data_IF_374788995641
#
_entry.id   IF_374788995641
#
_cell.length_a   1.000
_cell.length_b   1.000
_cell.length_c   1.000
_cell.angle_alpha   90.00
_cell.angle_beta   90.00
_cell.angle_gamma   90.00
#
_symmetry.space_group_name_H-M   'P 1'
#
loop_
_entity.id
_entity.type
_entity.pdbx_description
1 polymer ?
#
# COMPACT_ATOMS: atom_id res chain seq x y z
N UNK A 1 29.09 17.04 -4.64
CA UNK A 1 27.82 15.82 -5.16
C UNK A 1 27.96 15.45 -3.91
N UNK A 2 26.10 15.88 -3.55
CA UNK A 2 26.23 14.64 -2.05
C UNK A 2 25.76 13.15 -2.76
N UNK A 3 26.23 12.24 -2.31
CA UNK A 3 26.48 10.67 -2.15
C UNK A 3 24.61 10.44 -1.50
N UNK A 4 23.66 11.11 -2.17
CA UNK A 4 22.33 10.47 -1.44
C UNK A 4 22.82 9.06 -1.79
N UNK A 5 22.46 8.53 -0.90
CA UNK A 5 22.04 6.84 -0.47
C UNK A 5 21.18 6.46 -1.03
N UNK A 6 20.98 5.47 -1.82
CA UNK A 6 20.00 4.76 -2.73
C UNK A 6 19.30 4.51 -1.30
N UNK A 7 17.73 4.41 -1.55
CA UNK A 7 17.05 4.25 -0.81
C UNK A 7 16.45 2.49 -0.99
N UNK A 8 16.20 2.15 -0.29
CA UNK A 8 15.21 0.85 -0.49
C UNK A 8 14.11 1.19 -1.34
N UNK A 9 13.28 1.60 -0.77
CA UNK A 9 12.02 2.11 -1.40
C UNK A 9 12.07 3.54 -1.20
N UNK A 10 10.79 4.05 -1.69
CA UNK A 10 9.94 5.51 -1.75
C UNK A 10 10.10 5.82 -0.30
N UNK A 11 10.62 6.96 0.29
CA UNK A 11 10.67 7.53 1.68
C UNK A 11 9.44 7.98 1.76
N UNK A 12 9.19 7.85 3.27
CA UNK A 12 7.65 9.10 3.37
C UNK A 12 7.25 10.04 3.18
N UNK A 13 6.31 10.21 2.74
CA UNK A 13 6.31 11.82 1.80
C UNK A 13 5.37 12.57 3.30
N UNK A 14 5.88 13.89 3.24
CA UNK A 14 5.26 15.23 4.46
C UNK A 14 3.99 14.85 4.59
N UNK A 15 3.28 14.99 2.81
CA UNK A 15 1.59 14.76 3.20
C UNK A 15 1.16 13.39 3.51
N UNK A 16 1.81 12.31 3.46
CA UNK A 16 1.70 10.73 4.20
C UNK A 16 0.90 10.18 2.99
N UNK A 17 0.65 10.87 1.80
CA UNK A 17 0.28 9.86 0.33
C UNK A 17 0.63 8.79 0.68
N UNK A 18 1.50 8.36 0.91
CA UNK A 18 2.22 6.82 0.45
C UNK A 18 2.82 5.91 2.04
N UNK A 19 1.38 6.54 2.79
CA UNK A 19 2.18 6.40 4.51
C UNK A 19 1.96 4.36 4.44
N UNK A 20 0.30 4.55 4.31
CA UNK A 20 0.22 2.59 3.94
C UNK A 20 1.35 1.68 3.39
N UNK A 21 1.91 2.55 2.04
CA UNK A 21 2.59 1.19 1.52
C UNK A 21 4.22 1.67 2.21
N UNK A 22 4.06 2.47 2.88
CA UNK A 22 5.55 2.72 3.38
C UNK A 22 5.84 1.91 5.13
N UNK A 23 4.23 2.23 5.36
CA UNK A 23 3.97 0.65 6.24
C UNK A 23 4.66 -0.24 6.08
N UNK A 24 3.93 -1.02 5.47
CA UNK A 24 4.09 -1.92 4.72
C UNK A 24 5.27 -2.77 3.92
N UNK A 25 6.27 -1.64 3.81
CA UNK A 25 7.67 -1.70 3.06
C UNK A 25 8.27 -1.65 4.68
N UNK A 26 8.37 -0.76 5.40
CA UNK A 26 9.41 -0.73 6.66
C UNK A 26 8.97 -2.10 7.17
N UNK A 27 7.98 -2.44 7.46
CA UNK A 27 7.70 -3.48 8.50
C UNK A 27 8.84 -4.85 7.89
N UNK A 28 8.22 -5.51 6.74
CA UNK A 28 8.44 -6.54 5.98
C UNK A 28 10.50 -5.93 5.70
N UNK A 29 10.92 -4.73 5.72
CA UNK A 29 12.46 -4.64 5.83
C UNK A 29 13.04 -4.82 7.44
N UNK A 30 12.44 -4.33 8.50
CA UNK A 30 12.34 -4.52 9.64
C UNK A 30 12.50 -6.07 9.93
N UNK A 31 11.42 -7.02 9.82
CA UNK A 31 11.24 -7.91 9.60
C UNK A 31 12.45 -9.23 8.95
N UNK A 32 12.86 -8.68 7.58
CA UNK A 32 14.08 -9.32 7.07
C UNK A 32 15.79 -8.93 7.34
N UNK A 33 15.26 -8.00 8.23
CA UNK A 33 16.71 -7.63 9.35
C UNK A 33 16.62 -8.30 10.34
N UNK A 34 15.77 -9.01 11.35
CA UNK A 34 15.43 -9.18 12.32
C UNK A 34 15.46 -8.21 13.87
N UNK A 35 14.92 -6.60 13.01
CA UNK A 35 14.47 -5.47 13.87
C UNK A 35 13.10 -5.36 14.08
N UNK A 36 12.45 -6.22 13.90
CA UNK A 36 10.63 -5.96 13.42
C UNK A 36 10.30 -6.16 15.35
N UNK A 37 10.81 -6.63 15.75
CA UNK A 37 10.22 -5.98 17.59
C UNK A 37 10.97 -5.08 18.14
N UNK A 38 11.48 -4.35 17.59
CA UNK A 38 11.94 -2.72 17.41
C UNK A 38 10.65 -1.87 17.76
N UNK A 39 10.18 -2.13 16.82
CA UNK A 39 8.85 -0.89 16.92
C UNK A 39 7.22 -1.88 17.20
N UNK A 40 7.47 -2.87 18.62
CA UNK A 40 6.25 -3.40 19.16
C UNK A 40 6.44 -2.78 20.62
N UNK A 41 5.77 -3.13 21.52
CA UNK A 41 5.16 -2.37 23.05
C UNK A 41 6.28 -3.99 23.76
N UNK A 42 7.09 -3.81 24.80
CA UNK A 42 7.38 -4.62 25.59
C UNK A 42 8.14 -5.25 25.46
N UNK A 43 9.25 -4.77 24.21
CA UNK A 43 10.64 -5.90 23.84
C UNK A 43 11.69 -5.36 24.74
N UNK A 44 12.36 -6.11 24.82
CA UNK A 44 13.93 -6.10 25.29
C UNK A 44 14.66 -6.09 24.19
N UNK A 45 14.85 -5.42 23.28
CA UNK A 45 15.70 -4.99 22.37
C UNK A 45 17.04 -4.99 22.76
N UNK A 46 18.09 -4.82 22.18
CA UNK A 46 19.63 -4.35 22.16
C UNK A 46 19.64 -3.34 21.66
N UNK A 47 20.42 -2.26 22.62
CA UNK A 47 21.02 -0.81 22.23
C UNK A 47 20.82 -0.76 20.52
N UNK A 48 21.85 -2.16 19.68
CA UNK A 48 22.57 -1.70 18.95
C UNK A 48 21.23 -1.67 18.24
N UNK A 49 20.34 -2.54 18.25
CA UNK A 49 19.32 -3.28 16.77
C UNK A 49 18.26 -1.74 17.46
N UNK A 50 17.81 -1.21 18.44
CA UNK A 50 17.44 0.21 18.54
C UNK A 50 18.31 1.31 17.60
N UNK A 51 19.71 1.34 17.90
CA UNK A 51 20.36 2.33 16.46
C UNK A 51 19.93 1.73 15.39
N UNK A 52 19.97 0.65 15.07
CA UNK A 52 19.56 0.29 13.65
C UNK A 52 18.29 0.36 13.09
N UNK A 53 17.30 0.29 13.96
CA UNK A 53 16.47 0.71 13.22
C UNK A 53 15.77 2.01 13.42
N UNK A 54 16.33 2.64 13.98
CA UNK A 54 16.26 3.95 13.85
C UNK A 54 17.33 5.26 13.15
N UNK A 55 18.37 4.32 12.48
CA UNK A 55 18.89 4.95 11.12
C UNK A 55 17.98 4.94 10.17
N UNK A 56 17.51 3.24 10.52
CA UNK A 56 16.79 3.20 8.53
C UNK A 56 15.68 3.60 8.88
N UNK A 57 14.77 3.86 9.61
CA UNK A 57 13.30 4.66 9.78
C UNK A 57 13.99 6.27 9.77
N UNK A 58 14.93 6.58 9.86
CA UNK A 58 15.38 7.98 9.67
C UNK A 58 15.67 8.28 8.24
N UNK A 59 16.35 7.25 7.65
CA UNK A 59 16.84 7.41 6.13
C UNK A 59 15.41 7.33 5.66
N UNK A 60 14.48 6.71 5.96
CA UNK A 60 12.90 6.60 4.97
C UNK A 60 12.40 7.45 5.46
N UNK A 61 11.72 8.74 6.00
CA UNK A 61 11.56 9.27 6.16
C UNK A 61 11.44 11.13 5.35
N UNK A 62 10.66 12.17 4.92
CA UNK A 62 10.97 13.08 4.42
C UNK A 62 11.91 13.89 5.31
N UNK A 63 12.97 15.02 4.78
CA UNK A 63 13.86 15.81 5.74
C UNK A 63 12.88 16.62 6.47
N UNK A 64 11.82 17.42 6.90
CA UNK A 64 10.77 17.99 7.10
C UNK A 64 10.62 17.20 8.88
N UNK A 65 10.07 16.10 8.41
CA UNK A 65 9.81 14.56 9.41
C UNK A 65 10.96 14.61 10.27
N UNK A 66 11.97 14.35 9.72
CA UNK A 66 13.53 14.00 10.37
C UNK A 66 13.90 15.43 11.63
N UNK A 67 13.50 16.89 10.91
CA UNK A 67 13.86 17.81 11.43
C UNK A 67 12.42 17.56 12.81
N UNK A 68 10.88 17.62 12.58
CA UNK A 68 10.32 17.90 13.75
C UNK A 68 10.59 16.89 14.52
N UNK A 69 10.98 15.38 13.93
CA UNK A 69 11.19 14.46 15.38
C UNK A 69 12.58 13.93 15.79
N UNK A 70 13.55 15.41 15.73
CA UNK A 70 14.75 15.31 15.77
C UNK A 70 15.32 14.96 17.13
N UNK A 71 14.49 14.86 18.36
CA UNK A 71 14.94 14.66 19.69
C UNK A 71 14.61 13.21 19.83
N UNK A 72 13.64 12.45 19.02
CA UNK A 72 13.59 10.87 18.96
C UNK A 72 14.58 10.15 18.77
N UNK A 73 14.39 9.30 19.72
CA UNK A 73 15.82 8.18 20.12
C UNK A 73 15.35 6.66 19.58
N UNK A 74 14.10 6.53 20.27
CA UNK A 74 13.45 5.56 20.13
C UNK A 74 12.33 4.94 18.77
N UNK A 75 12.91 4.25 18.44
CA UNK A 75 11.97 3.63 16.79
C UNK A 75 10.78 3.37 16.87
N UNK A 76 10.33 2.69 17.93
CA UNK A 76 8.69 2.41 18.63
C UNK A 76 8.51 4.11 19.06
N UNK A 77 8.79 5.14 19.44
CA UNK A 77 8.26 6.12 19.35
C UNK A 77 8.41 6.75 18.26
N UNK A 78 8.92 6.70 17.28
CA UNK A 78 8.86 7.46 16.40
C UNK A 78 7.65 7.09 15.21
N UNK A 79 7.61 5.45 15.19
CA UNK A 79 7.00 4.51 14.85
C UNK A 79 5.34 5.35 15.04
N UNK A 80 5.37 4.96 16.34
CA UNK A 80 4.00 5.78 16.76
C UNK A 80 3.71 7.38 16.08
N UNK A 81 4.62 7.51 16.12
CA UNK A 81 4.35 9.49 16.15
C UNK A 81 3.73 9.38 14.83
N UNK A 82 4.44 8.38 14.15
CA UNK A 82 4.10 8.80 12.13
C UNK A 82 2.56 7.90 12.49
N UNK A 83 2.55 7.03 13.31
CA UNK A 83 1.61 6.55 12.85
C UNK A 83 0.16 7.20 13.72
N UNK A 84 0.01 8.08 14.50
CA UNK A 84 -0.68 8.46 15.06
C UNK A 84 -0.89 10.22 14.35
N UNK A 85 0.12 10.22 13.42
CA UNK A 85 -0.11 11.56 12.35
C UNK A 85 -0.88 11.06 11.01
N UNK A 86 -0.30 9.83 10.59
CA UNK A 86 -0.78 9.34 9.59
C UNK A 86 -1.74 7.97 9.28
N UNK A 87 -2.51 7.66 10.49
CA UNK A 87 -3.06 6.11 10.19
C UNK A 87 -4.64 6.82 9.60
N UNK A 88 -4.89 7.94 10.12
CA UNK A 88 -6.30 8.70 9.39
C UNK A 88 -6.12 8.72 7.70
N UNK A 89 -5.25 8.86 6.98
CA UNK A 89 -4.92 8.38 5.60
C UNK A 89 -5.89 7.59 4.86
N UNK A 90 -6.28 6.12 6.03
CA UNK A 90 -7.22 5.28 5.23
C UNK A 90 -8.23 5.84 5.03
N UNK A 91 -9.14 6.77 6.01
CA UNK A 91 -10.38 7.20 6.14
C UNK A 91 -10.51 8.58 4.30
N UNK A 92 -9.31 9.22 4.27
CA UNK A 92 -9.23 9.59 3.10
C UNK A 92 -8.79 8.89 1.94
N UNK A 93 -8.34 7.63 1.50
CA UNK A 93 -7.91 7.09 0.93
C UNK A 93 -9.15 6.10 0.57
N UNK A 94 -9.66 5.84 1.51
CA UNK A 94 -10.64 4.73 0.85
C UNK A 94 -12.35 5.57 0.40
N UNK A 95 -12.60 6.37 0.62
CA UNK A 95 -13.82 6.79 0.09
C UNK A 95 -13.17 7.18 -1.40
N UNK A 96 -12.45 7.41 -1.67
CA UNK A 96 -11.53 8.21 -3.42
C UNK A 96 -11.85 6.95 -4.07
N UNK A 97 -10.79 5.30 -3.50
CA UNK A 97 -10.77 4.17 -4.05
C UNK A 97 -11.86 3.21 -4.40
N UNK A 98 -13.14 3.73 -3.04
CA UNK A 98 -14.26 2.83 -3.40
C UNK A 98 -15.13 3.44 -4.98
N UNK A 99 -14.66 4.97 -4.72
CA UNK A 99 -15.41 5.68 -6.23
C UNK A 99 -14.74 5.31 -7.21
N UNK A 100 -13.65 5.09 -6.84
CA UNK A 100 -12.83 4.79 -8.02
C UNK A 100 -13.28 2.92 -8.55
N UNK A 101 -13.51 2.12 -7.56
CA UNK A 101 -13.64 0.95 -7.80
C UNK A 101 -14.89 0.51 -8.22
N UNK A 102 -15.85 1.48 -8.06
CA UNK A 102 -17.53 0.96 -8.84
C UNK A 102 -17.47 2.28 -9.79
N UNK A 103 -16.35 2.78 -10.54
CA UNK A 103 -16.98 3.71 -11.59
C UNK A 103 -15.60 3.15 -12.88
N UNK A 104 -14.65 2.19 -12.31
CA UNK A 104 -14.22 1.16 -12.78
C UNK A 104 -14.78 0.10 -14.12
N UNK A 105 -14.79 1.12 -15.58
CA UNK A 105 -15.49 0.30 -16.31
C UNK A 105 -14.08 0.04 -17.77
N UNK A 106 -14.04 -0.87 -18.37
CA UNK A 106 -13.07 -1.99 -19.58
C UNK A 106 -13.39 -0.72 -20.33
N UNK A 107 -14.31 -0.61 -20.68
CA UNK A 107 -14.48 0.55 -22.18
C UNK A 107 -13.16 1.98 -21.93
N UNK A 108 -13.27 2.39 -20.71
CA UNK A 108 -12.44 3.48 -20.20
C UNK A 108 -10.99 3.53 -20.57
N UNK A 109 -10.49 2.33 -20.87
CA UNK A 109 -9.30 1.68 -21.49
C UNK A 109 -9.05 1.53 -22.77
N UNK A 110 -8.02 2.15 -23.49
CA UNK A 110 -7.31 1.40 -24.82
C UNK A 110 -6.75 -0.28 -24.50
N UNK A 111 -6.68 -0.99 -23.93
CA UNK A 111 -6.74 -2.17 -23.89
C UNK A 111 -6.78 -3.06 -22.41
N UNK A 112 -7.06 -4.31 -22.82
CA UNK A 112 -6.80 -5.41 -21.25
C UNK A 112 -6.10 -4.83 -20.53
N UNK A 113 -4.65 -4.94 -21.11
CA UNK A 113 -3.77 -4.23 -19.82
C UNK A 113 -4.04 -3.50 -19.33
N UNK A 114 -4.09 -2.58 -19.87
CA UNK A 114 -4.20 -0.87 -18.83
C UNK A 114 -5.48 -0.96 -18.08
N UNK A 115 -6.24 -1.87 -18.33
CA UNK A 115 -7.78 -1.82 -17.44
C UNK A 115 -7.21 -3.14 -16.59
N UNK A 116 -6.32 -3.86 -16.42
CA UNK A 116 -5.94 -5.04 -15.60
C UNK A 116 -5.06 -4.14 -14.72
N UNK A 117 -4.17 -3.43 -14.96
CA UNK A 117 -3.26 -2.45 -14.84
C UNK A 117 -3.47 -1.56 -13.17
N UNK A 118 -4.50 -1.01 -13.69
CA UNK A 118 -5.91 0.14 -12.60
C UNK A 118 -6.31 -0.68 -12.00
N UNK A 119 -7.36 -2.22 -12.34
CA UNK A 119 -7.82 -2.94 -11.43
C UNK A 119 -7.11 -3.51 -10.19
N UNK A 120 -5.84 -4.07 -10.41
CA UNK A 120 -4.89 -4.07 -9.52
C UNK A 120 -4.38 -3.20 -8.32
N UNK A 121 -4.02 -2.14 -9.57
CA UNK A 121 -4.05 -1.11 -8.21
C UNK A 121 -4.94 -0.56 -7.31
N UNK A 122 -6.08 -0.39 -7.88
CA UNK A 122 -7.67 -0.36 -7.27
C UNK A 122 -7.69 -1.27 -6.36
N UNK A 123 -7.80 -2.74 -6.48
CA UNK A 123 -7.52 -3.64 -5.47
C UNK A 123 -6.63 -3.92 -4.38
N UNK A 124 -5.37 -3.33 -4.38
CA UNK A 124 -4.17 -3.17 -4.00
C UNK A 124 -4.65 -2.16 -2.39
N UNK A 125 -5.21 -0.93 -2.90
CA UNK A 125 -5.11 0.07 -2.48
C UNK A 125 -6.64 -0.12 -1.50
N UNK A 126 -7.62 -0.68 -2.13
CA UNK A 126 -8.55 -1.67 -0.82
C UNK A 126 -8.28 -2.58 0.10
N UNK A 127 -7.67 -3.74 -0.15
CA UNK A 127 -6.86 -4.67 0.60
C UNK A 127 -6.02 -3.68 1.73
N UNK A 128 -5.04 -3.00 1.24
CA UNK A 128 -4.31 -1.76 2.42
C UNK A 128 -5.44 -0.83 3.26
N UNK A 129 -6.23 -0.61 2.87
CA UNK A 129 -7.43 0.23 3.29
C UNK A 129 -8.01 -1.03 4.31
N UNK A 130 -8.25 -2.15 4.57
CA UNK A 130 -8.34 -3.25 4.95
C UNK A 130 -9.64 -3.60 4.68
N UNK A 131 -10.01 -3.61 3.46
CA UNK A 131 -11.58 -4.57 2.64
C UNK A 131 -10.87 -5.62 2.01
N UNK A 132 -11.53 -6.64 1.69
CA UNK A 132 -11.41 -7.86 1.15
C UNK A 132 -11.70 -7.91 -0.29
N UNK A 133 -11.12 -8.09 -0.86
CA UNK A 133 -11.15 -8.33 -2.51
C UNK A 133 -10.98 -9.41 -3.24
N UNK A 134 -11.15 -10.13 -3.19
CA UNK A 134 -11.16 -11.10 -4.06
C UNK A 134 -11.02 -11.40 -5.51
N UNK A 135 -10.37 -12.77 -5.95
CA UNK A 135 -10.28 -12.22 -7.29
C UNK A 135 -11.51 -12.96 -7.98
N UNK A 136 -12.05 -13.46 -7.41
CA UNK A 136 -13.90 -13.68 -7.54
C UNK A 136 -14.69 -12.52 -8.28
N UNK A 137 -14.66 -11.25 -7.07
CA UNK A 137 -15.49 -9.86 -7.22
C UNK A 137 -14.21 -9.14 -8.24
N UNK A 138 -13.13 -9.46 -8.62
CA UNK A 138 -12.37 -8.46 -9.69
C UNK A 138 -12.78 -9.24 -10.83
N UNK A 139 -13.16 -10.89 -11.48
CA UNK A 139 -13.75 -11.05 -12.38
C UNK A 139 -14.93 -10.53 -12.31
N UNK A 140 -15.95 -10.75 -11.69
CA UNK A 140 -17.38 -9.99 -11.88
C UNK A 140 -17.64 -8.70 -12.29
N UNK A 141 -16.14 -7.80 -11.58
CA UNK A 141 -16.32 -6.64 -12.00
C UNK A 141 -15.71 -6.41 -13.46
N UNK A 142 -15.16 -7.26 -13.93
CA UNK A 142 -14.75 -7.30 -15.11
C UNK A 142 -15.94 -7.36 -16.10
N UNK A 143 -16.78 -8.47 -16.01
CA UNK A 143 -18.07 -8.98 -16.49
C UNK A 143 -18.58 -7.91 -16.34
N UNK A 144 -19.16 -7.39 -15.45
CA UNK A 144 -20.29 -6.33 -15.33
C UNK A 144 -19.85 -4.71 -15.72
N UNK A 145 -18.34 -4.62 -16.66
CA UNK A 145 -18.14 -3.38 -17.28
C UNK A 145 -18.40 -3.76 -18.57
N UNK A 146 -18.88 -4.75 -19.25
CA UNK A 146 -19.36 -5.77 -20.77
C UNK A 146 -20.23 -4.38 -20.99
N UNK A 147 -19.75 -4.35 -22.53
CA UNK A 147 -21.23 -3.26 -23.12
C UNK A 147 -22.49 -4.83 -23.29
N UNK A 148 -23.29 -3.92 -23.31
CA UNK A 148 -25.01 -4.39 -23.30
C UNK A 148 -25.30 -5.64 -24.50
N UNK A 149 -24.24 -5.30 -25.38
CA UNK A 149 -23.79 -6.02 -26.60
C UNK A 149 -23.16 -7.51 -26.58
N UNK A 150 -22.80 -7.22 -25.46
CA UNK A 150 -21.78 -8.74 -25.22
C UNK A 150 -22.21 -9.62 -24.16
N UNK A 151 -23.82 -9.17 -23.90
CA UNK A 151 -24.14 -9.93 -22.70
C UNK A 151 -24.30 -11.79 -22.66
N UNK A 152 -23.97 -12.12 -24.39
CA UNK A 152 -23.58 -13.23 -24.28
C UNK A 152 -22.31 -13.81 -23.93
N UNK A 153 -21.40 -13.12 -24.40
CA UNK A 153 -19.83 -13.82 -24.16
C UNK A 153 -19.60 -13.65 -22.93
N UNK A 154 -20.46 -12.07 -21.79
CA UNK A 154 -20.34 -12.21 -20.76
C UNK A 154 -21.00 -13.51 -19.23
N UNK A 155 -22.13 -13.88 -20.52
CA UNK A 155 -22.72 -14.88 -19.47
C UNK A 155 -21.44 -16.29 -19.67
N UNK A 156 -21.53 -16.39 -21.57
CA UNK A 156 -20.19 -17.70 -21.40
C UNK A 156 -18.71 -17.78 -20.57
N UNK A 157 -18.18 -16.23 -20.27
CA UNK A 157 -17.18 -16.27 -19.55
C UNK A 157 -17.76 -16.87 -17.83
N UNK A 158 -18.98 -16.54 -17.27
CA UNK A 158 -19.41 -16.87 -16.06
C UNK A 158 -19.75 -18.43 -16.03
N UNK A 159 -19.99 -18.85 -16.98
CA UNK A 159 -20.33 -20.51 -16.65
C UNK A 159 -18.82 -21.19 -16.62
N UNK A 160 -17.99 -20.80 -17.60
CA UNK A 160 -16.66 -21.73 -17.45
C UNK A 160 -16.10 -21.40 -16.18
N UNK A 161 -16.31 -20.87 -15.09
CA UNK A 161 -15.64 -21.29 -13.58
C UNK A 161 -14.24 -20.48 -13.71
N UNK A 162 -13.73 -19.47 -14.27
CA UNK A 162 -13.14 -19.22 -14.53
C UNK A 162 -12.13 -18.43 -13.16
N UNK A 163 -10.87 -18.63 -12.55
CA UNK A 163 -10.91 -18.51 -10.95
C UNK A 163 -9.87 -17.48 -10.97
N UNK A 164 -9.41 -16.99 -11.68
CA UNK A 164 -7.85 -16.01 -11.82
C UNK A 164 -7.89 -15.11 -12.80
N UNK A 165 -7.77 -13.72 -13.43
CA UNK A 165 -7.40 -12.90 -14.03
C UNK A 165 -5.82 -13.02 -14.49
N UNK A 166 -5.90 -13.13 -15.99
CA UNK A 166 -5.05 -13.51 -16.96
C UNK A 166 -4.24 -12.36 -16.94
N UNK A 167 -2.71 -11.91 -16.83
CA UNK A 167 -2.10 -10.96 -17.56
C UNK A 167 -1.83 -10.99 -18.62
#
# INVERSE_FOLDING_TARGET
MSNLAKLEFLALDITGKNYLSWVLDTEIHLNAKSLGDTIKEGNETSIQDIAKAMIFLRHHIHEDLKSEYLTTKDPLDLWNNLKERYDHQKTVILPRVRFEWTNLRLQDFKSISEYNSAMFRITSQLILCGENITDKEMLEKTFSTFHASNIILQQQYRERGFTNIVN
#
